data_IF_823391455007
#
_entry.id   IF_823391455007
#
_cell.length_a   1.000
_cell.length_b   1.000
_cell.length_c   1.000
_cell.angle_alpha   90.00
_cell.angle_beta   90.00
_cell.angle_gamma   90.00
#
_symmetry.space_group_name_H-M   'P 1'
#
loop_
_entity.id
_entity.type
_entity.pdbx_description
1 polymer ?
#
# COMPACT_ATOMS: atom_id res chain seq x y z
N UNK A 1 -8.51 -5.28 -17.52
CA UNK A 1 -7.69 -4.01 -16.62
C UNK A 1 -6.42 -4.63 -15.78
N UNK A 2 -5.20 -3.76 -15.69
CA UNK A 2 -4.44 -4.89 -15.19
C UNK A 2 -4.27 -4.14 -13.64
N UNK A 3 -3.92 -5.12 -12.51
CA UNK A 3 -4.02 -4.71 -11.26
C UNK A 3 -3.47 -3.95 -11.08
N UNK A 4 -3.95 -2.83 -9.93
CA UNK A 4 -3.09 -1.57 -9.79
C UNK A 4 -1.96 -1.99 -8.51
N UNK A 5 -2.12 -2.89 -7.90
CA UNK A 5 -1.32 -3.16 -7.09
C UNK A 5 -0.71 -4.37 -6.87
N UNK A 6 -0.25 -5.20 -7.35
CA UNK A 6 -0.10 -6.91 -7.59
C UNK A 6 0.24 -7.27 -6.60
N UNK A 7 -0.46 -9.09 -7.09
CA UNK A 7 -0.18 -10.07 -5.87
C UNK A 7 1.32 -10.18 -5.26
N UNK A 8 1.31 -10.21 -4.01
CA UNK A 8 2.81 -10.56 -3.40
C UNK A 8 3.00 -11.81 -3.90
N UNK A 9 4.48 -12.19 -4.21
CA UNK A 9 5.28 -13.33 -4.75
C UNK A 9 6.48 -13.11 -4.23
N UNK A 10 7.30 -14.48 -3.56
CA UNK A 10 8.58 -14.07 -2.73
C UNK A 10 8.96 -13.05 -2.06
N UNK A 11 8.08 -11.92 -1.48
CA UNK A 11 8.59 -10.92 -0.73
C UNK A 11 8.93 -9.71 -1.75
N UNK A 12 7.94 -9.76 -3.20
CA UNK A 12 7.82 -8.25 -3.94
C UNK A 12 6.76 -8.16 -4.08
N UNK A 13 5.83 -6.68 -4.53
CA UNK A 13 4.93 -6.51 -5.36
C UNK A 13 5.35 -5.40 -5.76
N UNK A 14 4.36 -5.00 -6.83
CA UNK A 14 4.24 -3.68 -7.76
C UNK A 14 2.90 -2.70 -7.68
N UNK A 15 3.40 -1.48 -7.53
CA UNK A 15 2.09 -0.95 -7.67
C UNK A 15 2.43 -0.06 -8.97
N UNK A 16 1.67 0.03 -10.12
CA UNK A 16 1.63 0.20 -11.16
C UNK A 16 0.78 1.27 -11.70
N UNK A 17 1.28 2.50 -12.23
CA UNK A 17 0.38 3.29 -12.97
C UNK A 17 0.85 3.67 -14.59
N UNK A 18 0.16 4.52 -15.30
CA UNK A 18 0.57 4.48 -16.91
C UNK A 18 1.61 5.31 -16.82
N UNK A 19 2.05 6.20 -15.50
CA UNK A 19 3.27 6.98 -15.83
C UNK A 19 4.25 6.97 -14.51
N UNK A 20 4.20 5.47 -13.84
CA UNK A 20 4.27 5.56 -12.50
C UNK A 20 4.60 4.25 -12.17
N UNK A 21 5.76 3.84 -11.72
CA UNK A 21 5.52 2.51 -10.71
C UNK A 21 6.96 2.18 -10.19
N UNK A 22 6.11 1.28 -9.51
CA UNK A 22 7.53 0.92 -8.24
C UNK A 22 7.20 -0.01 -7.62
N UNK A 23 8.38 -1.02 -7.36
CA UNK A 23 8.46 -2.16 -6.72
C UNK A 23 8.25 -2.20 -4.98
N UNK A 24 7.83 -2.80 -4.35
CA UNK A 24 7.55 -2.96 -3.20
C UNK A 24 8.06 -4.50 -2.74
N UNK A 25 8.68 -4.09 -1.53
CA UNK A 25 9.29 -4.73 -0.80
C UNK A 25 8.70 -5.26 0.51
N UNK A 26 9.21 -6.92 0.84
CA UNK A 26 8.78 -7.56 2.38
C UNK A 26 9.39 -6.63 3.48
N UNK A 27 10.15 -5.54 3.37
CA UNK A 27 11.13 -5.05 4.35
C UNK A 27 9.75 -4.15 4.98
N UNK A 28 8.87 -3.46 4.14
CA UNK A 28 7.65 -2.83 4.86
C UNK A 28 6.85 -3.88 4.75
N UNK A 29 5.41 -3.56 6.49
CA UNK A 29 4.79 -4.12 5.66
C UNK A 29 3.39 -3.13 5.07
N UNK A 30 3.54 -3.37 3.80
CA UNK A 30 3.08 -2.59 2.80
C UNK A 30 1.46 -2.29 2.78
N UNK A 31 0.76 -3.80 3.18
CA UNK A 31 -0.63 -3.21 3.45
C UNK A 31 -0.69 -2.51 4.60
N UNK A 32 -0.66 -2.75 5.81
CA UNK A 32 -0.52 -1.80 6.97
C UNK A 32 -0.69 -0.91 6.81
N UNK A 33 0.75 -0.26 5.73
CA UNK A 33 1.10 1.02 5.66
C UNK A 33 -0.02 1.88 4.53
N UNK A 34 -0.23 0.97 3.65
CA UNK A 34 -1.45 1.66 2.60
C UNK A 34 -2.49 1.70 3.37
N UNK A 35 -2.87 0.78 3.90
CA UNK A 35 -4.48 1.34 4.99
C UNK A 35 -4.76 2.12 5.89
N UNK A 36 -3.59 2.01 6.75
CA UNK A 36 -3.85 2.49 8.21
C UNK A 36 -2.99 4.11 7.82
N UNK A 37 -1.81 4.41 7.29
CA UNK A 37 -0.94 5.66 7.23
C UNK A 37 -0.94 6.26 6.26
N UNK A 38 -1.93 5.68 5.17
CA UNK A 38 -2.37 6.51 3.51
C UNK A 38 -3.55 6.81 3.47
N UNK A 39 -4.60 5.25 3.04
CA UNK A 39 -5.87 5.92 3.14
C UNK A 39 -7.13 6.47 4.01
N UNK A 40 -6.50 5.75 5.39
CA UNK A 40 -7.40 6.02 6.63
C UNK A 40 -6.88 7.75 6.68
N UNK A 41 -5.95 8.02 6.97
CA UNK A 41 -5.11 9.39 6.78
C UNK A 41 -5.88 10.67 6.06
N UNK A 42 -5.89 10.02 4.94
CA UNK A 42 -6.56 11.03 3.95
C UNK A 42 -8.16 10.69 4.19
N UNK A 43 -8.30 9.70 4.36
CA UNK A 43 -9.91 10.04 4.75
C UNK A 43 -10.30 10.75 5.89
N UNK A 44 -9.24 10.87 6.62
CA UNK A 44 -9.11 12.11 7.88
C UNK A 44 -9.24 13.85 7.35
N UNK A 45 -8.94 13.68 5.78
CA UNK A 45 -9.06 14.93 5.18
C UNK A 45 -7.75 15.38 5.62
N UNK A 46 -6.65 14.89 5.79
CA UNK A 46 -4.93 14.84 6.22
C UNK A 46 -4.39 14.91 4.75
N UNK A 47 -3.00 15.69 4.82
CA UNK A 47 -2.36 15.22 3.52
C UNK A 47 -1.89 13.74 4.17
N UNK A 48 -1.99 12.72 2.80
CA UNK A 48 -1.30 11.45 3.60
C UNK A 48 0.47 11.22 3.07
N UNK A 49 1.20 11.08 3.19
CA UNK A 49 2.59 10.56 2.92
C UNK A 49 3.24 9.46 3.37
N UNK A 50 3.73 8.60 2.75
CA UNK A 50 4.17 7.14 3.17
C UNK A 50 5.24 7.25 2.44
N UNK A 51 6.53 6.37 2.88
CA UNK A 51 7.69 5.91 2.41
C UNK A 51 7.80 4.69 2.14
N UNK A 52 8.32 4.02 0.98
CA UNK A 52 8.90 2.31 0.92
C UNK A 52 9.92 2.12 0.39
N UNK A 53 11.04 1.38 1.30
CA UNK A 53 12.23 1.62 1.28
C UNK A 53 12.32 0.36 -0.06
N UNK A 54 12.57 0.59 -1.43
CA UNK A 54 12.77 -0.55 -2.15
C UNK A 54 13.78 -0.83 -2.71
N UNK A 55 14.76 -1.33 -1.89
CA UNK A 55 15.83 -2.46 -1.68
C UNK A 55 17.06 -1.33 -3.10
N UNK A 56 17.12 -0.16 -2.69
CA UNK A 56 18.27 0.14 -3.92
C UNK A 56 17.30 1.94 -3.64
N UNK A 57 16.64 1.91 -3.50
CA UNK A 57 15.99 3.70 -3.65
C UNK A 57 14.87 3.42 -3.10
N UNK A 58 14.30 4.82 -2.45
CA UNK A 58 12.92 4.97 -1.91
C UNK A 58 12.10 5.48 -2.85
N UNK A 59 10.33 4.73 -2.16
CA UNK A 59 9.40 5.71 -3.13
C UNK A 59 8.53 6.16 -1.92
N UNK A 60 8.23 7.36 -2.15
CA UNK A 60 7.32 8.02 -1.46
C UNK A 60 5.95 8.43 -2.12
N UNK A 61 4.41 8.23 -1.23
CA UNK A 61 3.21 8.14 -2.26
C UNK A 61 3.24 9.44 -1.31
N UNK A 62 2.75 10.43 -2.53
CA UNK A 62 1.67 11.69 -1.67
C UNK A 62 0.69 11.86 -1.71
N UNK A 63 -0.80 11.92 -1.03
CA UNK A 63 -1.63 12.05 -1.57
C UNK A 63 -2.31 13.47 -0.47
N UNK A 64 -2.81 14.10 -1.79
CA UNK A 64 -3.54 15.29 -0.91
C UNK A 64 -4.48 15.86 -1.68
N UNK A 65 -5.92 16.27 -1.23
CA UNK A 65 -6.93 16.55 -1.71
C UNK A 65 -7.48 15.41 -3.03
N UNK A 66 -6.93 16.46 -4.41
CA UNK A 66 -7.19 15.60 -5.65
C UNK A 66 -6.41 14.96 -6.40
N UNK A 67 -5.13 15.21 -5.72
CA UNK A 67 -3.64 14.73 -5.99
C UNK A 67 -2.86 13.77 -5.54
N UNK A 68 -2.75 12.93 -6.37
CA UNK A 68 -1.55 11.85 -6.09
C UNK A 68 0.37 11.90 -6.82
N UNK A 69 0.85 12.11 -5.71
CA UNK A 69 1.99 12.03 -6.03
C UNK A 69 3.12 11.14 -6.03
N UNK A 70 4.17 11.02 -6.74
CA UNK A 70 5.15 9.88 -6.60
C UNK A 70 6.49 10.47 -6.45
N UNK A 71 7.81 10.40 -5.41
CA UNK A 71 9.03 10.98 -5.00
C UNK A 71 9.87 9.52 -5.44
N UNK A 72 10.38 9.47 -6.18
CA UNK A 72 11.84 8.28 -5.99
C UNK A 72 13.13 9.19 -5.94
N UNK A 73 13.81 8.79 -4.66
CA UNK A 73 14.76 9.32 -4.05
C UNK A 73 15.85 8.32 -4.07
N UNK A 74 17.19 8.44 -3.85
CA UNK A 74 18.54 7.54 -3.56
C UNK A 74 18.34 6.71 -5.24
N UNK A 75 17.87 7.46 -6.52
CA UNK A 75 18.33 7.00 -7.64
C UNK A 75 18.98 8.05 -8.12
N UNK A 76 19.42 7.60 -9.49
CA UNK A 76 20.02 9.12 -10.49
C UNK A 76 19.30 8.93 -11.66
N UNK A 77 18.66 10.13 -11.97
CA UNK A 77 18.72 11.00 -11.05
C UNK A 77 17.18 10.79 -10.34
N UNK A 78 16.62 11.55 -8.97
CA UNK A 78 15.52 11.67 -8.36
C UNK A 78 14.29 12.23 -8.88
N UNK A 79 13.30 11.50 -8.83
CA UNK A 79 12.11 11.58 -9.74
C UNK A 79 11.24 12.26 -8.48
N UNK A 80 10.29 13.17 -9.40
CA UNK A 80 8.92 13.84 -8.90
C UNK A 80 8.24 13.49 -9.96
N UNK A 81 6.70 12.43 -9.69
CA UNK A 81 5.67 12.59 -11.01
C UNK A 81 4.43 12.72 -10.26
N UNK A 82 3.31 13.79 -11.03
CA UNK A 82 2.30 13.95 -10.40
C UNK A 82 1.49 12.68 -11.51
N UNK A 83 1.35 12.10 -10.31
CA UNK A 83 0.41 10.46 -10.74
C UNK A 83 -0.73 10.78 -11.32
N UNK A 84 -1.87 11.02 -10.18
CA UNK A 84 -3.61 11.59 -10.68
C UNK A 84 -3.26 13.08 -10.44
N UNK A 85 -4.41 13.07 -10.63
CA UNK A 85 -5.33 14.63 -10.64
C UNK A 85 -6.58 14.17 -10.63
N UNK A 86 -7.39 13.97 -10.22
CA UNK A 86 -9.07 14.00 -9.60
C UNK A 86 -8.95 12.32 -10.06
N UNK A 87 -10.13 11.41 -10.02
CA UNK A 87 -10.25 9.65 -9.34
C UNK A 87 -9.34 9.20 -8.41
N UNK A 88 -8.97 9.80 -7.40
CA UNK A 88 -8.54 9.92 -6.27
C UNK A 88 -9.30 8.49 -5.68
N UNK A 89 -10.54 8.76 -5.95
CA UNK A 89 -11.44 8.22 -5.17
C UNK A 89 -11.78 6.36 -5.38
N UNK A 90 -11.33 6.13 -6.94
CA UNK A 90 -11.40 5.12 -7.62
C UNK A 90 -9.99 4.35 -7.88
N UNK A 91 -8.96 5.45 -7.14
CA UNK A 91 -7.30 4.99 -7.03
C UNK A 91 -7.67 4.01 -5.18
N UNK A 92 -8.64 4.49 -4.41
CA UNK A 92 -8.38 4.39 -2.64
C UNK A 92 -9.28 2.56 -3.38
N UNK A 93 -9.97 2.61 -3.85
CA UNK A 93 -10.95 1.71 -4.33
C UNK A 93 -10.26 0.48 -4.66
N UNK A 94 -9.42 0.52 -5.77
CA UNK A 94 -8.84 -0.37 -6.66
C UNK A 94 -7.61 -1.01 -5.29
N UNK A 95 -7.03 0.04 -4.66
CA UNK A 95 -5.95 -0.47 -3.40
C UNK A 95 -6.97 -1.79 -2.40
N UNK A 96 -7.92 -0.75 -1.92
CA UNK A 96 -8.48 -2.00 -0.97
C UNK A 96 -8.88 -3.29 -1.88
N UNK A 97 -9.42 -3.39 -2.95
CA UNK A 97 -9.57 -4.35 -3.64
C UNK A 97 -8.79 -5.41 -3.23
N UNK A 98 -7.33 -4.84 -4.09
CA UNK A 98 -6.41 -5.67 -4.34
C UNK A 98 -5.93 -6.27 -3.18
N UNK A 99 -5.67 -5.29 -2.14
CA UNK A 99 -5.48 -5.70 -0.47
C UNK A 99 -6.31 -7.21 0.45
N UNK A 100 -7.69 -6.14 -0.27
CA UNK A 100 -8.65 -7.16 0.46
C UNK A 100 -8.55 -8.91 -0.59
N UNK A 101 -8.51 -8.83 -1.68
CA UNK A 101 -8.41 -10.23 -2.59
C UNK A 101 -6.79 -11.08 -2.79
N UNK A 102 -6.15 -10.37 -1.99
CA UNK A 102 -4.78 -11.30 -1.64
C UNK A 102 -4.54 -10.97 -0.15
N UNK A 103 -5.73 -11.30 0.73
CA UNK A 103 -5.25 -10.92 2.20
C UNK A 103 -4.44 -11.59 2.92
N UNK A 104 -4.50 -13.09 2.32
CA UNK A 104 -3.47 -14.30 3.24
C UNK A 104 -1.99 -13.88 3.10
N UNK A 105 -1.78 -13.42 1.74
CA UNK A 105 -0.63 -13.16 1.24
C UNK A 105 -0.03 -11.78 2.11
N UNK A 106 -1.01 -11.06 1.64
CA UNK A 106 -0.50 -9.35 2.89
C UNK A 106 -0.44 -9.74 4.04
N UNK A 107 -0.92 -10.24 4.82
CA UNK A 107 -0.82 -11.10 5.84
C UNK A 107 0.56 -11.55 6.55
N UNK A 108 1.21 -12.09 5.44
CA UNK A 108 2.33 -13.00 5.81
C UNK A 108 3.51 -11.95 4.81
N UNK A 109 2.95 -11.12 3.90
CA UNK A 109 4.02 -10.23 3.38
C UNK A 109 5.56 -10.12 4.09
N UNK A 110 5.23 -9.35 5.63
CA UNK A 110 6.65 -8.93 6.01
C UNK A 110 6.85 -9.82 7.34
N UNK A 111 6.34 -11.41 7.34
CA UNK A 111 6.81 -11.80 8.31
C UNK A 111 7.83 -12.77 7.89
N UNK A 112 9.35 -12.87 8.99
CA UNK A 112 10.18 -13.46 8.77
C UNK A 112 10.58 -14.34 9.11
N UNK A 113 9.68 -15.03 10.42
CA UNK A 113 9.88 -16.01 11.50
C UNK A 113 9.95 -17.46 10.37
N UNK A 114 11.03 -18.00 11.22
CA UNK A 114 11.66 -19.29 10.68
C UNK A 114 10.95 -20.64 10.97
N UNK A 115 10.43 -20.17 12.24
CA UNK A 115 9.92 -20.94 13.39
C UNK A 115 8.01 -21.07 12.02
N UNK A 116 7.30 -22.05 12.31
CA UNK A 116 6.47 -22.38 11.88
C UNK A 116 5.02 -21.89 12.84
N UNK A 117 5.50 -22.41 13.48
CA UNK A 117 4.02 -21.78 14.57
C UNK A 117 4.01 -20.31 14.81
N UNK A 118 5.48 -19.95 15.07
CA UNK A 118 5.15 -18.36 15.32
C UNK A 118 4.74 -17.32 13.97
N UNK A 119 5.75 -17.77 13.01
CA UNK A 119 4.88 -17.96 11.43
C UNK A 119 3.19 -17.73 11.17
N UNK A 120 2.94 -18.69 11.78
CA UNK A 120 1.21 -18.94 11.37
C UNK A 120 0.35 -17.71 12.36
N UNK A 121 0.93 -17.83 13.54
CA UNK A 121 0.45 -16.91 14.34
C UNK A 121 0.84 -15.22 14.22
N UNK A 122 1.65 -14.62 13.81
CA UNK A 122 1.77 -13.21 13.33
C UNK A 122 0.93 -12.90 11.95
N UNK A 123 1.13 -14.03 11.40
CA UNK A 123 0.09 -14.32 10.13
C UNK A 123 -1.19 -13.89 10.40
N UNK A 124 -2.18 -14.94 11.44
CA UNK A 124 -3.47 -14.85 11.60
C UNK A 124 -3.39 -12.84 11.87
N UNK A 125 -2.55 -13.00 13.04
CA UNK A 125 -2.86 -11.54 14.11
C UNK A 125 -2.96 -10.56 12.96
N UNK A 126 -1.99 -10.79 12.27
CA UNK A 126 -1.67 -9.32 10.94
C UNK A 126 -2.97 -9.48 10.17
N UNK A 127 -3.63 -10.39 9.67
CA UNK A 127 -4.91 -10.96 8.99
C UNK A 127 -5.66 -10.10 9.43
N UNK A 128 -6.07 -10.18 11.23
CA UNK A 128 -7.17 -9.76 11.50
C UNK A 128 -7.55 -8.54 11.81
N UNK A 129 -5.88 -7.69 11.86
CA UNK A 129 -5.54 -6.86 11.88
C UNK A 129 -6.26 -6.04 10.73
N UNK A 130 -5.54 -6.32 9.57
CA UNK A 130 -5.76 -5.44 7.83
C UNK A 130 -7.53 -5.79 7.82
N UNK A 131 -8.03 -6.92 8.34
CA UNK A 131 -9.76 -7.25 8.10
C UNK A 131 -10.86 -6.11 9.07
N UNK A 132 -9.99 -5.89 9.80
CA UNK A 132 -10.30 -4.83 11.18
C UNK A 132 -9.90 -3.62 10.50
N UNK A 133 -8.95 -3.07 9.38
CA UNK A 133 -8.53 -1.68 8.62
C UNK A 133 -9.73 -1.30 7.56
N UNK A 134 -9.15 -2.79 6.93
CA UNK A 134 -10.53 -2.72 5.80
C UNK A 134 -11.84 -2.25 6.04
N UNK A 135 -13.01 -3.09 6.97
CA UNK A 135 -14.20 -2.74 7.55
C UNK A 135 -13.98 -1.19 8.20
N UNK A 136 -12.75 -0.89 8.76
CA UNK A 136 -12.88 0.98 9.16
C UNK A 136 -13.06 1.76 7.62
N UNK A 137 -12.32 1.46 6.89
CA UNK A 137 -12.31 1.93 5.74
C UNK A 137 -13.48 2.02 5.27
N UNK A 138 -14.20 0.99 4.93
CA UNK A 138 -15.28 0.92 4.19
C UNK A 138 -16.60 1.58 4.88
N UNK A 139 -16.45 1.37 6.20
CA UNK A 139 -17.62 2.31 6.73
C UNK A 139 -17.59 3.69 7.09
N UNK A 140 -15.98 4.19 6.60
CA UNK A 140 -15.44 5.88 6.41
C UNK A 140 -16.52 6.40 6.10
N UNK A 141 -16.99 7.78 6.65
CA UNK A 141 -18.45 8.71 5.55
C UNK A 141 -17.81 9.43 4.19
N UNK A 142 -16.44 9.36 4.00
CA UNK A 142 -15.65 10.01 3.40
C UNK A 142 -15.24 9.33 2.09
N UNK A 143 -15.28 7.85 2.52
CA UNK A 143 -14.79 6.22 1.47
C UNK A 143 -15.55 5.89 0.31
N UNK A 144 -17.16 6.18 0.43
CA UNK A 144 -18.08 5.86 -0.31
C UNK A 144 -18.30 6.97 -1.33
#
# INVERSE_FOLDING_TARGET
MSTLLATPSAGWSHLSFPNFDTTLSYIDDVALILLQDFILTYLKKQVAAVTFDCEGYDTTLVLSNYDLYGIQTNTEPASFTHILDDHVREFLHQLVTNIETDLDKWASFSVFETDKETYKKETAKNKTRLQALIKEIKEHPNYG
#
